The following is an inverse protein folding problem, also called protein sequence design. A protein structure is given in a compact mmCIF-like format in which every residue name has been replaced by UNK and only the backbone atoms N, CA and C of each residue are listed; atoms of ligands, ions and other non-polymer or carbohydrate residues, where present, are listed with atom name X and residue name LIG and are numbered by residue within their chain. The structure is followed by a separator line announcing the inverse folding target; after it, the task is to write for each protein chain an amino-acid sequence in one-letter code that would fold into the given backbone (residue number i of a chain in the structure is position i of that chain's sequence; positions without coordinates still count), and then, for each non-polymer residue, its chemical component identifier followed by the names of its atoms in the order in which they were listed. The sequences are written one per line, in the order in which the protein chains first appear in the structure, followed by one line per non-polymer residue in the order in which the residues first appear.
data_IF_231727182410
#
_entry.id   IF_231727182410
#
_cell.length_a   1.000
_cell.length_b   1.000
_cell.length_c   1.000
_cell.angle_alpha   90.00
_cell.angle_beta   90.00
_cell.angle_gamma   90.00
#
_symmetry.space_group_name_H-M   'P 1'
#
loop_
_entity.id
_entity.type
_entity.pdbx_description
1 polymer ?
#
# COMPACT_ATOMS: atom_id res chain seq x y z
N UNK A 1 -28.64 -16.31 39.04
CA UNK A 1 -26.50 -16.73 40.06
C UNK A 1 -26.22 -16.31 38.57
N UNK A 2 -25.88 -14.88 38.19
CA UNK A 2 -24.63 -14.49 37.12
C UNK A 2 -23.68 -14.89 37.40
N UNK A 3 -23.19 -15.55 36.46
CA UNK A 3 -21.24 -16.00 36.58
C UNK A 3 -20.27 -14.98 36.26
N UNK A 4 -19.96 -14.25 36.87
CA UNK A 4 -19.19 -13.23 36.92
C UNK A 4 -17.28 -14.09 37.39
N UNK A 5 -16.99 -14.94 36.61
CA UNK A 5 -15.92 -15.51 36.59
C UNK A 5 -14.72 -15.25 35.29
N UNK A 6 -15.98 -14.99 34.61
CA UNK A 6 -15.54 -15.07 32.81
C UNK A 6 -14.75 -13.56 32.63
N UNK A 7 -15.01 -12.98 33.07
CA UNK A 7 -14.90 -11.31 33.36
C UNK A 7 -13.59 -10.74 33.80
N UNK A 8 -12.95 -11.31 34.45
CA UNK A 8 -11.43 -10.86 35.02
C UNK A 8 -10.07 -11.47 34.11
N UNK A 9 -10.70 -12.36 33.52
CA UNK A 9 -9.46 -13.21 32.99
C UNK A 9 -9.10 -12.62 31.67
N UNK A 10 -10.14 -12.28 30.96
CA UNK A 10 -10.39 -10.98 29.40
C UNK A 10 -9.48 -10.02 29.93
N UNK A 11 -9.70 -9.52 30.76
CA UNK A 11 -8.70 -8.02 31.30
C UNK A 11 -7.81 -8.22 31.57
N UNK A 12 -7.03 -8.90 31.71
CA UNK A 12 -5.99 -9.69 32.01
C UNK A 12 -5.01 -9.96 30.91
N UNK A 13 -5.22 -10.91 30.47
CA UNK A 13 -4.66 -10.98 29.13
C UNK A 13 -4.86 -9.57 28.17
N UNK A 14 -5.87 -9.18 28.16
CA UNK A 14 -5.69 -7.79 27.30
C UNK A 14 -4.84 -6.68 27.53
N UNK A 15 -5.23 -6.62 29.36
CA UNK A 15 -4.09 -5.50 29.64
C UNK A 15 -2.26 -5.67 29.02
N UNK A 16 -2.02 -7.43 29.48
CA UNK A 16 -0.75 -7.79 28.90
C UNK A 16 -0.41 -7.56 27.36
N UNK A 17 -1.47 -7.61 26.21
CA UNK A 17 -1.42 -7.32 25.12
C UNK A 17 -1.13 -5.45 24.91
N UNK A 18 -1.85 -4.71 25.37
CA UNK A 18 -1.27 -3.17 25.60
C UNK A 18 -0.04 -2.92 26.02
N UNK A 19 0.59 -3.84 27.07
CA UNK A 19 1.43 -3.47 27.77
C UNK A 19 2.85 -4.31 26.45
N UNK A 20 2.51 -5.31 25.84
CA UNK A 20 3.27 -5.48 25.13
C UNK A 20 3.28 -4.45 23.63
N UNK A 21 2.70 -3.98 23.77
CA UNK A 21 2.26 -3.01 22.33
C UNK A 21 2.94 -1.50 22.71
N UNK A 22 2.64 -0.60 23.64
CA UNK A 22 3.48 -0.18 24.47
C UNK A 22 4.79 -0.48 24.18
N UNK A 23 5.53 -1.63 24.65
CA UNK A 23 7.06 -2.01 24.41
C UNK A 23 7.49 -1.99 23.03
N UNK A 24 6.46 -2.62 21.89
CA UNK A 24 7.14 -2.62 21.05
C UNK A 24 6.67 -1.84 19.53
N UNK A 25 5.67 -1.69 19.05
CA UNK A 25 5.31 -0.45 18.23
C UNK A 25 4.70 0.20 18.44
N UNK A 26 4.18 0.57 19.87
CA UNK A 26 3.11 1.39 20.10
C UNK A 26 1.91 1.35 20.08
N UNK A 27 1.20 2.14 21.08
CA UNK A 27 -0.28 1.44 20.91
C UNK A 27 -1.25 3.02 21.68
N UNK A 28 -1.94 3.67 20.53
CA UNK A 28 -2.65 4.67 20.49
C UNK A 28 -1.90 6.14 20.81
N UNK A 29 -0.84 6.23 20.58
CA UNK A 29 0.17 6.96 20.38
C UNK A 29 1.40 7.17 21.81
N UNK A 30 1.10 5.97 22.38
CA UNK A 30 2.19 5.56 23.65
C UNK A 30 3.00 4.45 22.95
N UNK A 31 4.58 4.66 23.44
CA UNK A 31 5.34 4.18 23.22
C UNK A 31 6.19 4.55 24.27
N UNK A 32 6.69 2.83 24.97
CA UNK A 32 7.76 3.11 26.10
C UNK A 32 8.99 2.12 25.84
N UNK A 33 10.16 2.71 25.64
CA UNK A 33 11.43 2.00 26.03
C UNK A 33 11.71 1.06 26.96
N UNK A 34 11.54 -0.13 26.72
CA UNK A 34 11.83 -1.49 27.94
C UNK A 34 12.93 -2.15 27.36
N UNK A 35 13.93 -2.18 29.15
CA UNK A 35 15.06 -2.86 29.18
C UNK A 35 14.78 -4.55 28.43
N UNK A 36 15.96 -5.04 28.26
CA UNK A 36 15.57 -6.29 27.97
C UNK A 36 15.21 -7.36 28.96
N UNK A 37 15.56 -7.10 30.10
CA UNK A 37 14.83 -7.98 31.10
C UNK A 37 13.34 -7.73 31.51
N UNK A 38 12.94 -6.32 31.52
CA UNK A 38 11.56 -6.19 31.51
C UNK A 38 11.26 -6.71 30.35
N UNK A 39 11.32 -7.03 28.97
CA UNK A 39 10.32 -7.97 27.91
C UNK A 39 10.45 -8.79 28.16
N UNK A 40 12.02 -9.57 28.63
CA UNK A 40 12.14 -11.11 28.76
C UNK A 40 10.98 -11.20 30.07
N UNK A 41 10.87 -10.44 30.74
CA UNK A 41 10.11 -10.45 32.09
C UNK A 41 8.57 -10.88 31.70
N UNK A 42 7.82 -9.65 31.14
CA UNK A 42 6.51 -9.97 29.99
C UNK A 42 6.52 -10.96 29.15
N UNK A 43 7.29 -11.21 28.36
CA UNK A 43 7.48 -13.01 27.83
C UNK A 43 7.35 -14.10 28.57
N UNK A 44 7.89 -13.90 29.40
CA UNK A 44 7.17 -14.99 30.79
C UNK A 44 5.77 -14.84 31.45
N UNK A 45 5.59 -14.09 31.61
CA UNK A 45 4.43 -14.09 31.80
C UNK A 45 3.09 -14.51 31.06
N UNK A 46 3.24 -14.26 29.74
CA UNK A 46 2.72 -14.86 28.89
C UNK A 46 2.71 -16.08 28.59
N UNK A 47 3.92 -17.18 28.90
CA UNK A 47 4.34 -18.40 28.85
C UNK A 47 3.93 -18.68 29.99
N UNK A 48 3.36 -18.37 31.04
CA UNK A 48 3.05 -18.92 32.46
C UNK A 48 1.70 -18.72 32.44
N UNK A 49 0.64 -17.68 31.72
CA UNK A 49 -0.45 -18.17 30.94
C UNK A 49 -0.77 -19.28 29.84
N UNK A 50 0.04 -19.95 29.62
CA UNK A 50 -0.12 -20.80 28.10
C UNK A 50 -0.19 -20.23 27.20
N UNK A 51 0.28 -18.57 27.07
CA UNK A 51 0.21 -17.61 25.87
C UNK A 51 1.54 -17.93 24.79
N UNK A 52 1.86 -17.31 24.03
CA UNK A 52 2.66 -16.77 22.95
C UNK A 52 2.94 -15.37 23.17
N UNK A 53 3.93 -14.95 23.65
CA UNK A 53 3.89 -13.39 23.69
C UNK A 53 3.95 -12.99 21.67
N UNK A 54 3.12 -11.87 21.26
CA UNK A 54 3.03 -11.58 20.08
C UNK A 54 3.88 -11.45 19.26
N UNK A 55 3.69 -11.28 17.77
CA UNK A 55 4.56 -10.94 17.01
C UNK A 55 5.48 -9.98 16.89
N UNK A 56 5.27 -8.55 16.87
CA UNK A 56 5.75 -7.48 17.33
C UNK A 56 6.39 -7.38 18.42
N UNK A 57 6.67 -8.36 19.49
CA UNK A 57 7.52 -8.15 20.68
C UNK A 57 8.98 -8.53 20.58
N UNK A 58 9.69 -8.68 19.58
CA UNK A 58 10.63 -9.13 18.93
C UNK A 58 11.10 -8.21 18.88
N UNK A 59 12.95 -8.32 19.39
CA UNK A 59 13.61 -7.55 20.20
C UNK A 59 14.28 -6.51 19.63
N UNK A 60 14.64 -6.50 18.43
CA UNK A 60 15.11 -5.32 17.47
C UNK A 60 15.02 -4.50 17.12
N UNK A 61 13.14 -4.33 16.52
CA UNK A 61 12.61 -3.29 15.68
C UNK A 61 12.66 -2.08 15.63
N UNK A 62 13.45 -1.61 15.14
CA UNK A 62 13.57 0.05 15.16
C UNK A 62 12.11 0.49 13.88
N UNK A 63 10.82 0.83 14.95
CA UNK A 63 9.64 1.00 14.13
C UNK A 63 9.77 2.88 13.65
N UNK A 64 9.86 2.63 12.23
CA UNK A 64 9.42 3.78 11.56
C UNK A 64 8.42 4.38 11.29
N UNK A 65 7.56 5.56 12.17
CA UNK A 65 6.11 6.25 11.81
C UNK A 65 5.69 6.82 10.82
N UNK A 66 4.62 6.05 10.35
CA UNK A 66 4.21 6.88 8.77
C UNK A 66 2.34 6.88 9.36
N UNK A 67 2.29 8.70 9.01
CA UNK A 67 1.05 8.68 9.02
C UNK A 67 -0.03 8.28 7.61
N UNK A 68 -0.39 7.45 7.53
CA UNK A 68 -1.46 7.19 6.06
C UNK A 68 -3.25 7.71 7.01
N UNK A 69 -3.89 8.16 5.66
CA UNK A 69 -5.17 7.75 5.38
C UNK A 69 -5.63 6.61 4.99
N UNK A 70 -6.74 6.26 6.12
CA UNK A 70 -7.33 4.72 5.74
C UNK A 70 -8.12 4.44 4.79
N UNK A 71 -9.02 5.58 5.05
CA UNK A 71 -10.27 5.45 4.60
C UNK A 71 -11.52 7.00 4.65
N UNK A 72 -12.75 6.76 4.02
CA UNK A 72 -13.36 8.46 3.95
C UNK A 72 -14.73 8.29 4.34
N UNK A 73 -15.46 8.53 4.54
CA UNK A 73 -16.48 9.14 4.58
C UNK A 73 -17.36 9.03 2.92
N UNK A 74 -18.44 8.40 2.94
CA UNK A 74 -19.01 8.21 1.57
C UNK A 74 -19.44 7.29 1.12
N UNK A 75 -20.35 6.99 -0.15
CA UNK A 75 -21.28 6.23 -0.91
C UNK A 75 -20.45 5.44 -1.76
N UNK A 76 -20.35 3.78 -1.10
CA UNK A 76 -19.06 2.46 -2.05
C UNK A 76 -20.38 1.76 -2.46
N UNK A 77 -20.81 2.10 -3.80
CA UNK A 77 -21.78 1.41 -4.35
C UNK A 77 -21.55 -0.37 -4.77
N UNK A 78 -20.10 -0.23 -5.02
CA UNK A 78 -19.67 -1.85 -5.23
C UNK A 78 -19.79 -2.94 -4.52
N UNK A 79 -19.79 -2.18 -3.09
CA UNK A 79 -20.16 -2.92 -2.04
C UNK A 79 -21.59 -2.99 -1.27
N UNK A 80 -22.17 -1.83 -2.13
CA UNK A 80 -23.55 -1.64 -1.25
C UNK A 80 -23.75 -1.11 -0.14
N UNK A 81 -23.02 -0.21 0.61
CA UNK A 81 -22.92 0.30 1.77
C UNK A 81 -22.59 1.91 1.72
N UNK A 82 -23.37 2.55 2.49
CA UNK A 82 -22.78 3.99 2.92
C UNK A 82 -22.32 4.26 4.18
N UNK A 83 -20.73 4.91 3.83
CA UNK A 83 -20.43 5.03 5.21
C UNK A 83 -19.95 6.32 5.60
N UNK A 84 -20.90 6.63 6.76
CA UNK A 84 -20.86 7.99 7.46
C UNK A 84 -20.13 8.55 8.45
N UNK A 85 -19.67 10.04 8.61
CA UNK A 85 -18.92 10.37 9.60
C UNK A 85 -18.91 9.09 11.12
N UNK A 86 -20.13 8.82 11.55
CA UNK A 86 -20.45 8.10 12.96
C UNK A 86 -19.95 6.45 12.61
N UNK A 87 -19.45 6.39 11.65
CA UNK A 87 -19.16 5.14 11.53
C UNK A 87 -17.32 4.85 11.74
N UNK A 88 -16.99 5.88 11.14
CA UNK A 88 -15.50 6.01 10.91
C UNK A 88 -15.30 6.87 12.78
N UNK A 89 -16.08 7.37 13.33
CA UNK A 89 -16.05 7.70 14.89
C UNK A 89 -15.85 6.03 15.63
N UNK A 90 -16.96 5.39 14.93
CA UNK A 90 -16.63 4.17 15.74
C UNK A 90 -16.01 3.41 15.62
N UNK A 91 -15.01 3.17 14.24
CA UNK A 91 -13.83 2.77 13.79
C UNK A 91 -12.98 2.90 14.93
N UNK A 92 -12.59 4.08 15.01
CA UNK A 92 -11.51 4.53 15.55
C UNK A 92 -11.83 4.27 17.04
N UNK A 93 -12.76 4.82 17.92
CA UNK A 93 -13.48 4.17 19.16
C UNK A 93 -13.19 2.91 19.50
N UNK A 94 -13.07 1.64 18.64
CA UNK A 94 -13.26 0.54 18.56
C UNK A 94 -11.44 0.28 18.51
N UNK A 95 -10.60 0.70 17.71
CA UNK A 95 -9.52 0.72 17.26
C UNK A 95 -8.43 0.49 18.98
N UNK A 96 -8.16 -0.87 19.27
CA UNK A 96 -8.16 -1.27 20.49
C UNK A 96 -6.65 -2.15 20.92
N UNK A 97 -6.12 -2.63 19.47
CA UNK A 97 -5.01 -3.19 19.52
C UNK A 97 -3.96 -2.49 18.24
N UNK A 98 -2.67 -2.69 18.28
CA UNK A 98 -2.13 -3.00 16.49
C UNK A 98 -2.44 -3.89 15.91
N UNK A 99 -2.84 -3.53 14.77
CA UNK A 99 -3.63 -3.93 13.89
C UNK A 99 -2.24 -4.69 12.57
N UNK A 100 -2.01 -5.37 12.17
CA UNK A 100 -0.70 -6.33 11.09
C UNK A 100 -1.04 -5.04 9.63
N UNK A 101 0.19 -4.79 9.42
CA UNK A 101 0.03 -4.13 7.82
C UNK A 101 0.57 -5.71 7.34
N UNK A 102 0.12 -5.64 5.97
CA UNK A 102 0.63 -6.52 4.63
C UNK A 102 0.83 -6.23 3.73
N UNK A 103 1.50 -6.92 2.50
CA UNK A 103 1.69 -6.48 1.40
C UNK A 103 1.04 -7.63 0.55
N UNK A 104 -0.51 -6.88 -0.24
CA UNK A 104 -1.20 -7.13 -1.14
C UNK A 104 -0.34 -7.89 -2.29
N UNK A 105 -1.11 -9.36 -2.65
CA UNK A 105 -0.51 -10.28 -3.76
C UNK A 105 1.03 -10.57 -3.62
N UNK A 106 1.58 -11.09 -2.16
CA UNK A 106 2.64 -11.53 -2.38
C UNK A 106 2.03 -13.67 -2.16
N UNK A 107 2.63 -14.10 -2.72
CA UNK A 107 2.69 -15.95 -2.57
C UNK A 107 2.50 -16.41 -1.02
N UNK A 108 3.24 -15.51 -0.19
CA UNK A 108 3.37 -15.63 1.31
C UNK A 108 3.29 -14.33 1.84
N UNK A 109 2.07 -14.08 2.87
CA UNK A 109 1.92 -12.56 3.40
C UNK A 109 2.76 -12.21 3.69
N UNK A 110 3.70 -10.97 3.42
CA UNK A 110 4.96 -10.39 4.59
C UNK A 110 4.11 -9.16 5.10
N UNK A 111 4.81 -9.28 6.53
CA UNK A 111 4.22 -8.44 7.54
C UNK A 111 5.06 -7.20 7.05
N UNK A 112 4.72 -6.09 6.84
CA UNK A 112 5.17 -4.87 6.90
C UNK A 112 5.34 -3.74 8.20
N UNK A 113 4.64 -4.68 9.13
CA UNK A 113 4.50 -3.86 10.69
C UNK A 113 2.99 -3.67 11.06
N UNK A 114 2.85 -2.76 11.73
CA UNK A 114 1.89 -2.55 12.41
C UNK A 114 0.46 -1.39 12.32
N UNK A 115 -0.38 -0.19 12.28
CA UNK A 115 -1.26 0.08 12.68
C UNK A 115 -1.10 0.08 14.04
N UNK A 116 -1.20 1.64 14.61
CA UNK A 116 -1.04 1.50 16.04
C UNK A 116 -1.78 2.54 16.72
N UNK A 117 -2.52 3.58 15.65
CA UNK A 117 -3.34 4.35 16.01
C UNK A 117 -4.25 4.78 14.90
N UNK A 118 -6.15 5.15 15.63
CA UNK A 118 -6.56 5.61 14.67
C UNK A 118 -7.16 6.98 14.70
N UNK A 119 -7.71 8.48 14.41
CA UNK A 119 -8.10 9.26 14.25
C UNK A 119 -8.60 9.51 13.45
N UNK A 120 -10.08 10.41 13.63
CA UNK A 120 -11.42 10.82 12.88
C UNK A 120 -10.95 12.12 12.42
N UNK A 121 -10.24 13.00 11.36
CA UNK A 121 -10.08 14.19 11.64
C UNK A 121 -11.19 14.72 10.03
N UNK A 122 -12.02 15.76 9.87
CA UNK A 122 -12.79 16.09 8.66
C UNK A 122 -13.34 14.93 8.12
N UNK A 123 -13.90 13.77 8.65
CA UNK A 123 -14.86 13.46 7.45
C UNK A 123 -13.98 12.15 6.85
N UNK A 124 -12.76 11.81 7.37
CA UNK A 124 -11.38 10.90 6.79
C UNK A 124 -11.23 10.34 8.11
N UNK A 125 -10.58 8.94 8.10
CA UNK A 125 -10.03 8.06 9.12
C UNK A 125 -8.57 8.08 8.74
N UNK A 126 -7.37 8.20 9.39
CA UNK A 126 -6.19 8.38 9.45
C UNK A 126 -5.51 7.59 10.20
N UNK A 127 -4.46 6.56 10.39
CA UNK A 127 -3.80 5.69 11.10
C UNK A 127 -2.77 6.25 11.20
N UNK A 128 -1.89 5.84 12.50
CA UNK A 128 -0.56 5.48 12.38
C UNK A 128 0.09 4.32 12.20
N UNK A 129 0.93 4.54 11.36
CA UNK A 129 1.65 2.83 10.88
C UNK A 129 3.00 2.84 11.97
N UNK A 130 3.32 1.79 12.32
CA UNK A 130 4.97 1.35 12.58
C UNK A 130 5.70 0.50 11.60
N UNK A 131 6.48 1.14 10.90
CA UNK A 131 6.76 -0.17 9.69
C UNK A 131 7.96 -0.36 10.14
N UNK A 132 8.29 -1.83 9.76
CA UNK A 132 10.31 -1.95 9.84
C UNK A 132 11.02 -1.30 9.00
N UNK A 133 12.00 -1.32 9.19
CA UNK A 133 13.17 -0.67 8.33
C UNK A 133 12.78 -1.12 6.76
N UNK A 134 12.96 -1.70 6.59
CA UNK A 134 13.06 -3.18 5.21
C UNK A 134 11.74 -2.38 4.94
N UNK A 135 10.65 -2.43 5.39
CA UNK A 135 9.12 -2.53 5.20
C UNK A 135 9.21 -0.72 3.94
N UNK A 136 10.05 -0.06 5.40
CA UNK A 136 9.73 1.76 4.80
C UNK A 136 10.49 1.55 3.74
N UNK A 137 11.75 1.13 3.70
CA UNK A 137 12.58 1.54 2.52
C UNK A 137 12.21 0.44 1.36
N UNK A 138 11.37 -0.33 1.20
CA UNK A 138 10.89 -1.41 0.23
C UNK A 138 9.66 -0.17 -0.37
N UNK A 139 8.66 0.05 0.75
CA UNK A 139 7.34 1.40 0.35
C UNK A 139 8.00 2.32 -0.23
N UNK A 140 9.25 3.02 -0.28
CA UNK A 140 9.86 4.48 -0.74
C UNK A 140 10.36 4.35 -1.53
N UNK A 141 11.45 2.83 -2.03
CA UNK A 141 11.72 2.58 -3.50
C UNK A 141 10.73 2.10 -4.66
N UNK A 142 9.20 1.27 -3.79
CA UNK A 142 8.65 1.17 -5.16
C UNK A 142 7.80 1.76 -5.65
N UNK A 143 7.30 3.11 -4.65
CA UNK A 143 6.55 4.04 -4.94
C UNK A 143 5.48 3.34 -4.93
N UNK A 144 4.83 2.43 -3.77
CA UNK A 144 3.31 2.05 -3.51
C UNK A 144 3.25 2.89 -2.58
N UNK A 145 1.98 4.20 -3.01
CA UNK A 145 1.59 5.25 -1.87
C UNK A 145 0.36 4.40 -1.70
N UNK A 146 -0.08 3.70 -1.66
CA UNK A 146 -1.67 3.60 -1.25
C UNK A 146 -1.63 1.99 -0.58
N UNK A 147 -3.17 2.42 0.28
CA UNK A 147 -3.26 1.52 1.35
C UNK A 147 -4.72 1.24 1.27
N UNK A 148 -5.18 -0.35 1.61
CA UNK A 148 -6.55 -1.15 1.79
C UNK A 148 -6.41 -1.02 3.08
N UNK A 149 -8.39 -1.35 3.71
CA UNK A 149 -8.24 -1.63 4.78
C UNK A 149 -9.05 -3.17 4.84
N UNK A 150 -9.56 -3.79 5.44
CA UNK A 150 -9.88 -5.05 5.60
C UNK A 150 -10.79 -4.93 7.16
N UNK A 151 -12.06 -4.42 6.92
CA UNK A 151 -13.06 -4.54 8.08
C UNK A 151 -13.79 -5.65 8.04
N UNK A 152 -14.20 -6.09 9.98
CA UNK A 152 -15.18 -6.69 9.81
C UNK A 152 -16.94 -6.48 9.42
N UNK A 153 -17.24 -7.88 8.86
CA UNK A 153 -19.09 -7.54 8.23
C UNK A 153 -19.54 -6.92 8.66
N UNK A 154 -19.90 -6.18 10.24
CA UNK A 154 -20.31 -4.80 11.08
C UNK A 154 -19.95 -3.51 10.62
N UNK A 155 -18.45 -3.46 9.95
CA UNK A 155 -17.43 -2.79 10.24
C UNK A 155 -17.41 -1.51 11.04
N UNK A 156 -17.59 -2.43 11.96
CA UNK A 156 -17.16 -2.15 13.48
C UNK A 156 -15.28 -1.77 14.34
N UNK A 157 -14.57 -2.43 13.38
CA UNK A 157 -13.60 -3.11 13.74
C UNK A 157 -12.87 -3.05 12.22
N UNK A 158 -10.94 -2.64 12.34
CA UNK A 158 -9.99 -2.98 11.18
C UNK A 158 -9.31 -4.07 12.00
N UNK A 159 -9.39 -5.22 10.97
CA UNK A 159 -8.55 -6.33 11.25
C UNK A 159 -7.28 -6.76 10.37
N UNK A 160 -7.60 -5.82 9.45
CA UNK A 160 -5.95 -5.94 8.49
C UNK A 160 -5.90 -4.08 8.02
N UNK A 161 -4.80 -3.98 7.36
CA UNK A 161 -4.44 -3.28 6.56
C UNK A 161 -3.26 -3.80 5.13
N UNK A 162 -3.41 -3.31 3.97
CA UNK A 162 -2.66 -3.96 2.74
C UNK A 162 -2.06 -2.87 2.34
N UNK A 163 -1.21 -2.61 1.85
CA UNK A 163 -0.48 -2.33 0.92
C UNK A 163 -0.83 -2.38 -0.96
N UNK A 164 -1.44 -1.39 -1.65
CA UNK A 164 -2.15 -1.94 -2.83
C UNK A 164 -1.53 -0.80 -3.61
N UNK A 165 -1.66 -1.17 -4.98
CA UNK A 165 -0.92 -0.35 -5.95
C UNK A 165 -2.29 0.29 -6.68
N UNK A 166 -3.20 0.01 -6.45
CA UNK A 166 -4.56 0.73 -7.21
C UNK A 166 -5.51 0.78 -5.86
N UNK A 167 -5.59 1.37 -4.84
CA UNK A 167 -6.41 1.59 -3.76
C UNK A 167 -7.78 2.07 -3.82
N UNK A 168 -9.04 1.41 -3.40
CA UNK A 168 -10.28 1.58 -3.89
C UNK A 168 -11.13 2.99 -3.56
N UNK A 169 -10.29 3.45 -2.10
CA UNK A 169 -10.23 4.80 -2.15
C UNK A 169 -8.82 5.77 -2.86
N UNK A 170 -9.57 6.72 -3.91
CA UNK A 170 -7.94 6.63 -4.66
C UNK A 170 -7.15 7.91 -3.48
N UNK A 171 -7.65 8.53 -2.69
CA UNK A 171 -7.17 9.42 -1.58
C UNK A 171 -6.53 8.73 -0.27
N UNK A 172 -7.08 6.96 -0.19
CA UNK A 172 -6.18 6.57 1.06
C UNK A 172 -4.41 6.10 1.13
N UNK A 173 -3.50 7.08 1.19
CA UNK A 173 -2.20 7.03 1.10
C UNK A 173 -1.51 7.22 2.10
N UNK A 174 -0.88 6.72 2.16
CA UNK A 174 0.42 6.59 3.57
C UNK A 174 1.50 7.62 2.94
N UNK A 175 1.00 8.42 2.60
CA UNK A 175 2.11 10.17 2.23
C UNK A 175 0.74 11.02 2.54
N UNK A 176 0.14 11.42 3.37
CA UNK A 176 -0.83 12.60 3.40
C UNK A 176 0.10 13.30 2.93
N UNK A 177 0.15 14.56 2.16
CA UNK A 177 0.33 16.03 2.10
C UNK A 177 1.08 16.76 3.28
N UNK A 178 0.74 16.08 4.08
CA UNK A 178 1.24 17.63 5.26
C UNK A 178 2.35 17.01 5.80
N UNK A 179 3.56 17.54 5.52
CA UNK A 179 4.46 17.33 5.99
C UNK A 179 4.70 17.34 7.78
N UNK A 180 4.83 16.01 7.94
CA UNK A 180 5.19 15.66 9.37
C UNK A 180 6.74 16.49 9.34
N UNK A 181 7.56 16.94 10.02
CA UNK A 181 8.74 17.15 10.05
C UNK A 181 9.26 16.11 11.54
N UNK A 182 9.69 15.47 11.83
CA UNK A 182 10.05 14.35 12.21
C UNK A 182 11.72 13.96 11.94
N UNK A 183 12.21 15.20 11.93
CA UNK A 183 13.84 14.95 12.36
C UNK A 183 14.36 15.75 12.86
N UNK A 184 15.06 15.43 13.86
CA UNK A 184 15.88 16.19 14.94
C UNK A 184 16.58 16.98 14.07
N UNK A 185 16.55 18.11 14.72
CA UNK A 185 17.20 19.12 13.54
C UNK A 185 18.33 19.33 13.52
N UNK A 186 19.46 18.44 12.30
CA UNK A 186 20.81 18.59 12.45
C UNK A 186 20.70 20.13 11.78
N UNK A 187 21.63 20.87 12.42
CA UNK A 187 21.69 22.08 12.45
C UNK A 187 23.26 21.97 11.33
N UNK A 188 22.56 22.59 9.94
CA UNK A 188 23.83 22.51 9.00
C UNK A 188 23.67 22.48 7.36
N UNK A 189 22.12 21.67 7.46
CA UNK A 189 21.47 21.31 6.47
C UNK A 189 20.50 22.23 5.72
N UNK A 190 21.34 22.30 4.56
CA UNK A 190 20.51 23.71 3.78
C UNK A 190 18.92 23.00 2.69
N UNK A 191 18.28 22.74 4.00
CA UNK A 191 16.73 22.47 3.47
C UNK A 191 16.18 23.09 2.47
N UNK A 192 16.63 24.20 1.69
CA UNK A 192 15.97 24.98 0.51
C UNK A 192 16.76 23.70 -0.45
N UNK A 193 17.82 23.53 -0.38
CA UNK A 193 18.44 22.57 -1.57
C UNK A 193 17.70 21.73 -1.40
N UNK A 194 17.59 21.14 -0.36
CA UNK A 194 16.90 19.93 -0.47
C UNK A 194 15.42 19.44 -1.25
N UNK A 195 14.83 20.93 -0.30
CA UNK A 195 13.45 20.89 -1.06
C UNK A 195 13.46 21.05 -2.70
N UNK A 196 14.30 21.74 -2.99
CA UNK A 196 14.23 22.01 -4.51
C UNK A 196 14.38 20.69 -5.38
N UNK A 197 15.60 19.63 -4.52
CA UNK A 197 16.33 18.52 -4.68
C UNK A 197 14.50 17.71 -4.83
N UNK A 198 13.81 17.49 -4.47
CA UNK A 198 13.09 16.92 -3.71
C UNK A 198 11.85 16.72 -4.48
N UNK A 199 11.68 18.25 -5.09
CA UNK A 199 10.78 18.57 -6.16
C UNK A 199 11.19 18.71 -7.97
N UNK A 200 12.48 18.34 -8.04
CA UNK A 200 12.77 17.93 -9.48
C UNK A 200 12.32 16.76 -9.58
N UNK A 201 12.67 16.08 -8.30
CA UNK A 201 12.77 14.57 -8.56
C UNK A 201 11.59 14.28 -8.54
N UNK A 202 10.32 14.82 -7.80
CA UNK A 202 9.13 14.27 -7.78
C UNK A 202 8.26 15.02 -9.46
N UNK A 203 9.04 15.94 -10.10
CA UNK A 203 8.43 16.42 -11.11
C UNK A 203 9.43 15.46 -12.07
N UNK A 204 9.94 14.78 -11.99
CA UNK A 204 10.78 14.11 -13.11
C UNK A 204 9.62 12.52 -13.12
N UNK A 205 9.24 12.08 -12.09
CA UNK A 205 8.49 10.83 -11.88
C UNK A 205 7.21 11.32 -12.37
N UNK A 206 6.85 12.56 -11.86
CA UNK A 206 5.13 12.75 -12.89
C UNK A 206 5.17 12.95 -13.98
N UNK A 207 6.50 13.23 -14.52
CA UNK A 207 6.52 13.40 -16.11
C UNK A 207 6.41 11.84 -16.65
N UNK A 208 7.31 10.72 -16.36
CA UNK A 208 7.67 10.16 -16.61
C UNK A 208 6.48 9.02 -16.67
N UNK A 209 5.40 8.63 -15.37
CA UNK A 209 4.33 8.05 -15.86
C UNK A 209 3.46 8.83 -16.64
N UNK A 210 3.39 9.89 -17.05
CA UNK A 210 2.41 10.64 -17.49
C UNK A 210 2.68 9.89 -19.34
N UNK A 211 4.62 10.01 -19.55
CA UNK A 211 4.87 9.94 -21.15
C UNK A 211 4.50 7.52 -21.34
N UNK A 212 4.51 7.50 -20.00
CA UNK A 212 3.85 5.82 -20.46
C UNK A 212 2.58 5.81 -20.89
N UNK A 213 2.05 6.69 -20.14
CA UNK A 213 0.19 6.45 -20.53
C UNK A 213 0.00 6.99 -22.46
N UNK A 214 0.92 7.70 -22.35
CA UNK A 214 0.37 8.28 -23.51
C UNK A 214 1.32 7.08 -24.66
N UNK A 215 2.66 6.88 -24.28
CA UNK A 215 3.12 5.67 -25.40
C UNK A 215 1.81 4.47 -25.06
N UNK A 216 1.45 3.73 -24.49
CA UNK A 216 0.49 2.95 -24.27
C UNK A 216 -0.38 3.63 -25.10
N UNK A 217 -1.11 4.48 -25.43
CA UNK A 217 -2.31 5.13 -25.69
C UNK A 217 -2.22 5.44 -27.36
N UNK A 218 -0.91 5.46 -27.42
CA UNK A 218 -0.12 5.58 -28.89
C UNK A 218 -0.24 6.86 -29.57
N UNK A 219 -0.44 7.77 -28.43
CA UNK A 219 -0.49 9.34 -28.80
C UNK A 219 0.95 9.97 -28.70
N UNK A 220 2.25 9.63 -28.60
CA UNK A 220 3.77 9.57 -28.54
C UNK A 220 4.70 8.48 -28.93
N UNK A 221 5.69 8.66 -29.66
CA UNK A 221 6.39 7.15 -29.76
C UNK A 221 7.60 7.35 -28.80
N UNK A 222 8.21 6.20 -28.29
CA UNK A 222 8.88 6.08 -27.18
C UNK A 222 9.94 7.13 -28.05
N UNK A 223 10.34 7.48 -29.21
CA UNK A 223 11.16 8.13 -30.05
C UNK A 223 11.22 9.72 -29.05
N UNK A 224 10.29 9.60 -29.30
CA UNK A 224 9.46 11.59 -28.38
C UNK A 224 9.29 11.46 -27.14
N UNK A 225 9.83 10.30 -26.48
CA UNK A 225 9.27 10.36 -24.78
C UNK A 225 10.24 11.29 -24.24
N UNK A 226 12.20 11.28 -24.52
CA UNK A 226 13.22 12.01 -23.72
C UNK A 226 12.61 13.63 -23.80
N UNK A 227 12.32 14.30 -25.28
CA UNK A 227 11.92 15.22 -25.39
C UNK A 227 10.98 15.70 -25.01
N UNK A 228 9.53 14.81 -25.30
CA UNK A 228 8.22 14.75 -23.73
C UNK A 228 8.61 15.21 -22.55
N UNK A 229 9.42 14.18 -22.27
CA UNK A 229 9.93 14.13 -20.33
C UNK A 229 10.49 15.80 -19.91
N UNK A 230 11.42 16.39 -20.88
CA UNK A 230 12.14 17.28 -20.57
C UNK A 230 11.03 18.61 -20.92
N UNK A 231 9.94 19.00 -21.69
CA UNK A 231 9.49 19.85 -21.43
C UNK A 231 8.00 19.74 -20.50
N UNK A 232 7.49 18.33 -20.13
CA UNK A 232 6.40 18.49 -18.94
C UNK A 232 7.66 18.79 -17.26
N UNK A 233 8.83 18.51 -17.30
CA UNK A 233 9.69 18.75 -16.46
C UNK A 233 9.70 20.67 -16.31
N UNK A 234 9.64 21.16 -17.08
CA UNK A 234 9.57 22.76 -17.46
C UNK A 234 8.74 23.41 -16.31
N UNK A 235 9.48 24.56 -15.34
CA UNK A 235 8.64 25.54 -14.85
C UNK A 235 8.43 26.91 -16.08
N UNK A 236 8.94 26.88 -16.73
CA UNK A 236 8.56 27.85 -17.45
C UNK A 236 7.35 28.10 -18.28
N UNK A 237 6.93 29.01 -18.84
CA UNK A 237 5.68 29.73 -19.35
C UNK A 237 6.09 29.96 -20.95
N UNK A 238 4.93 30.06 -21.51
CA UNK A 238 4.84 30.99 -23.02
C UNK A 238 4.19 31.75 -23.00
N UNK A 239 4.26 32.70 -22.80
CA UNK A 239 3.22 34.22 -23.46
C UNK A 239 2.78 33.80 -24.62
N UNK A 240 1.17 34.15 -24.41
CA UNK A 240 0.25 34.50 -25.65
C UNK A 240 -0.47 35.51 -25.57
N UNK A 241 -0.59 36.09 -26.41
CA UNK A 241 -1.67 37.76 -26.17
C UNK A 241 -1.60 38.23 -24.98
N UNK A 242 -0.77 38.45 -24.08
CA UNK A 242 -0.40 39.08 -22.37
C UNK A 242 -0.86 37.83 -21.71
N UNK A 243 -0.91 36.56 -21.98
CA UNK A 243 -1.25 35.54 -20.63
C UNK A 243 -0.49 34.62 -20.81
N UNK A 244 0.38 34.45 -19.73
CA UNK A 244 1.18 33.17 -19.79
C UNK A 244 0.77 31.68 -19.80
N UNK A 245 1.23 30.75 -20.38
CA UNK A 245 1.15 29.24 -20.49
C UNK A 245 1.83 28.52 -19.74
N UNK A 246 1.85 27.69 -18.90
CA UNK A 246 2.50 27.00 -18.72
C UNK A 246 3.06 25.67 -20.09
N UNK A 247 4.34 25.59 -20.39
CA UNK A 247 4.77 24.65 -20.59
C UNK A 247 4.11 23.39 -20.95
N UNK A 248 4.28 22.57 -19.58
CA UNK A 248 3.62 21.43 -19.25
C UNK A 248 2.46 21.34 -19.68
N UNK A 249 1.61 22.17 -19.60
CA UNK A 249 0.08 22.20 -19.89
C UNK A 249 -0.25 22.49 -21.70
N UNK A 250 0.78 23.01 -22.20
CA UNK A 250 0.76 23.20 -23.60
C UNK A 250 0.71 22.03 -24.04
N UNK A 251 1.71 21.20 -23.60
CA UNK A 251 2.99 20.07 -24.14
C UNK A 251 1.14 19.12 -23.92
N UNK A 252 0.87 18.79 -22.74
CA UNK A 252 -0.44 17.68 -22.26
C UNK A 252 -1.24 17.86 -23.09
N UNK A 253 -2.10 19.19 -23.61
CA UNK A 253 -2.70 19.80 -24.63
C UNK A 253 -2.92 19.28 -25.95
N UNK A 254 -1.55 19.54 -26.08
CA UNK A 254 -1.30 19.03 -27.81
C UNK A 254 -0.93 17.56 -28.35
N UNK A 255 -0.89 16.68 -27.33
CA UNK A 255 -0.71 15.95 -27.17
C UNK A 255 -1.73 14.65 -26.86
N UNK A 256 -2.51 15.20 -26.01
CA UNK A 256 -3.55 15.16 -25.92
C UNK A 256 -5.04 15.18 -27.19
N UNK A 257 -4.45 16.60 -27.95
CA UNK A 257 -5.64 16.21 -29.21
C UNK A 257 -4.51 16.11 -30.57
N UNK A 258 -3.84 15.20 -30.31
CA UNK A 258 -2.98 14.15 -31.62
C UNK A 258 -4.01 12.89 -31.46
N UNK A 259 -4.38 12.31 -32.81
CA UNK A 259 -4.55 11.46 -33.54
C UNK A 259 -3.85 10.18 -33.00
N UNK A 260 -4.56 9.12 -32.27
CA UNK A 260 -3.60 7.60 -32.42
C UNK A 260 -2.86 7.29 -32.74
N UNK A 261 -1.33 7.21 -32.92
CA UNK A 261 -0.79 6.39 -34.05
C UNK A 261 -1.01 4.75 -33.56
N UNK A 262 -1.09 4.09 -34.54
CA UNK A 262 -0.92 3.11 -34.62
C UNK A 262 -0.03 2.15 -34.10
N UNK A 263 0.54 2.49 -33.58
CA UNK A 263 2.08 1.67 -33.58
C UNK A 263 2.04 0.06 -33.57
N UNK A 264 2.12 -0.61 -34.61
CA UNK A 264 2.17 -1.97 -35.12
C UNK A 264 0.79 -2.33 -35.76
N UNK A 265 0.62 -1.85 -36.96
CA UNK A 265 0.14 -2.64 -37.88
C UNK A 265 0.81 -3.95 -38.43
N UNK A 266 1.03 -4.82 -37.33
CA UNK A 266 1.84 -6.22 -38.00
C UNK A 266 0.83 -6.98 -37.92
N UNK A 267 0.76 -7.32 -39.88
CA UNK A 267 0.17 -8.46 -39.80
C UNK A 267 1.13 -9.93 -39.87
N UNK A 268 1.10 -10.22 -38.43
CA UNK A 268 1.46 -11.12 -37.93
C UNK A 268 0.54 -12.31 -38.16
N UNK A 269 0.41 -13.80 -38.98
CA UNK A 269 -0.44 -14.49 -39.09
C UNK A 269 -0.84 -14.99 -37.43
N UNK A 270 -1.82 -14.39 -36.95
CA UNK A 270 -2.27 -15.28 -35.33
C UNK A 270 -2.02 -16.41 -35.07
N UNK A 271 -0.89 -16.29 -34.07
CA UNK A 271 -0.90 -18.01 -33.97
C UNK A 271 -2.13 -18.44 -32.88
N UNK A 272 -2.67 -19.42 -34.15
CA UNK A 272 -3.94 -20.41 -33.33
C UNK A 272 -3.64 -20.14 -31.25
N UNK A 273 -4.71 -19.64 -31.15
CA UNK A 273 -5.11 -19.66 -29.68
C UNK A 273 -4.26 -21.21 -29.09
N UNK A 274 -3.42 -21.42 -28.36
CA UNK A 274 -3.00 -22.69 -27.53
C UNK A 274 -3.49 -22.51 -26.16
N UNK A 275 -4.83 -22.73 -26.15
CA UNK A 275 -5.21 -22.36 -25.15
C UNK A 275 -4.79 -22.72 -23.69
N UNK A 276 -3.82 -23.72 -24.00
CA UNK A 276 -2.89 -24.49 -22.90
C UNK A 276 -2.33 -23.19 -21.97
N UNK A 277 -1.61 -22.19 -22.19
CA UNK A 277 -1.02 -20.87 -21.73
C UNK A 277 -2.02 -20.36 -20.28
N UNK A 278 -3.34 -20.51 -21.04
CA UNK A 278 -4.19 -19.81 -19.67
C UNK A 278 -4.48 -20.85 -18.40
N UNK A 279 -3.98 -22.49 -17.72
CA UNK A 279 -4.57 -22.91 -17.10
C UNK A 279 -2.69 -23.82 -16.78
N UNK A 280 -1.97 -23.48 -16.76
CA UNK A 280 -0.99 -23.69 -16.62
C UNK A 280 0.63 -23.02 -16.51
N UNK A 281 1.38 -22.32 -15.82
CA UNK A 281 2.59 -21.99 -15.75
C UNK A 281 3.35 -22.24 -16.73
N UNK A 282 3.68 -21.15 -17.33
CA UNK A 282 4.97 -21.89 -18.56
C UNK A 282 5.98 -22.82 -18.60
N UNK A 283 6.31 -22.55 -16.90
CA UNK A 283 7.53 -23.47 -16.65
C UNK A 283 7.14 -24.86 -15.85
N UNK A 284 5.47 -25.19 -16.02
CA UNK A 284 4.91 -26.75 -15.93
C UNK A 284 4.57 -27.02 -17.01
N UNK A 285 3.98 -26.62 -17.95
CA UNK A 285 4.08 -26.92 -19.50
C UNK A 285 5.65 -27.55 -19.86
N UNK A 286 6.56 -26.81 -19.69
CA UNK A 286 8.12 -26.89 -19.88
C UNK A 286 8.31 -28.51 -19.09
N UNK A 287 7.89 -28.59 -17.84
CA UNK A 287 8.37 -29.77 -17.57
C UNK A 287 7.75 -30.51 -17.65
N UNK A 288 6.14 -31.15 -18.19
CA UNK A 288 5.50 -32.18 -18.52
C UNK A 288 6.37 -32.31 -20.31
N UNK A 289 6.09 -31.32 -21.24
CA UNK A 289 7.19 -31.60 -22.44
C UNK A 289 7.99 -32.61 -22.08
N UNK A 290 9.19 -32.26 -21.24
CA UNK A 290 10.43 -32.88 -21.09
C UNK A 290 10.31 -34.62 -20.20
N UNK A 291 9.35 -34.47 -19.35
CA UNK A 291 9.76 -35.69 -18.59
C UNK A 291 8.08 -36.65 -18.81
N UNK A 292 7.07 -35.86 -20.14
CA UNK A 292 6.00 -37.39 -20.52
C UNK A 292 5.47 -36.94 -21.65
N UNK A 293 6.36 -36.46 -23.24
CA UNK A 293 6.21 -36.28 -24.00
C UNK A 293 4.79 -37.14 -24.97
N UNK A 294 4.40 -37.74 -23.99
CA UNK A 294 3.37 -38.50 -25.19
C UNK A 294 1.77 -38.32 -24.57
N UNK A 295 2.05 -37.30 -23.32
CA UNK A 295 1.04 -37.25 -22.48
C UNK A 295 0.40 -35.48 -22.90
N UNK A 296 -1.10 -35.37 -23.77
CA UNK A 296 -1.70 -34.29 -23.95
C UNK A 296 -1.47 -33.43 -22.79
N UNK A 297 -1.01 -31.99 -22.99
CA UNK A 297 -1.18 -30.73 -21.86
C UNK A 297 -2.18 -30.35 -21.69
N UNK A 298 -3.25 -30.17 -23.09
CA UNK A 298 -4.54 -29.69 -22.81
C UNK A 298 -5.55 -30.37 -22.12
N UNK A 299 -5.40 -31.43 -22.38
CA UNK A 299 -6.41 -32.62 -21.57
C UNK A 299 -6.11 -32.66 -19.81
N UNK A 300 -4.84 -32.41 -19.98
CA UNK A 300 -5.13 -32.38 -18.52
C UNK A 300 -5.16 -30.98 -17.96
N UNK A 301 -4.91 -29.98 -18.38
CA UNK A 301 -5.84 -28.34 -18.57
C UNK A 301 -6.93 -28.71 -18.18
N UNK A 302 -7.72 -29.43 -19.07
CA UNK A 302 -9.17 -29.29 -19.33
C UNK A 302 -10.01 -30.20 -17.87
N UNK A 303 -9.25 -31.34 -17.52
CA UNK A 303 -9.18 -32.51 -16.33
C UNK A 303 -9.22 -31.28 -15.11
N UNK A 304 -8.06 -30.53 -15.18
CA UNK A 304 -8.30 -29.29 -14.10
C UNK A 304 -9.39 -28.47 -14.12
N UNK A 305 -9.89 -27.76 -14.86
CA UNK A 305 -10.84 -26.82 -14.75
C UNK A 305 -11.86 -27.39 -14.60
N UNK A 306 -12.29 -28.78 -15.30
CA UNK A 306 -13.48 -29.29 -14.64
C UNK A 306 -13.36 -29.49 -13.24
N UNK A 307 -12.47 -29.83 -12.31
CA UNK A 307 -12.56 -30.34 -11.09
C UNK A 307 -12.33 -29.32 -10.25
N UNK A 308 -12.34 -27.82 -10.72
CA UNK A 308 -12.71 -26.40 -9.92
C UNK A 308 -14.01 -25.65 -10.54
N UNK A 309 -14.72 -26.18 -11.12
CA UNK A 309 -16.11 -25.80 -10.88
C UNK A 309 -17.52 -26.65 -10.34
#
# INVERSE_FOLDING_TARGET
MIDITSTTVTDGAYLLLQKAAEMGPGYRGRKREASQAERENLASVFREQGESPPPYFDIDSQWIERRAKLFESGDYPDKGVTITQRDLERMAANFDLPVPVWIEHAESPLELGYLTEVAVEDGELFGLLALTQEANALIERSGAKSLSIGLSADLAQIREVSLVRFPRVASAQLFNDSILFESKIEFGIDWRAKYEEAMVIQRTHMAQEQIKKWIAKGQITPAQAPYATALLSQESGIEFNGGLIPIRDLVSKLIASQAQHGMFGEHAPQPIEDTSSVLMLPEEAAFYRKHFPDVSLEAIAQKRASRFS
#
